data_IF_890452328820
#
_entry.id   IF_890452328820
#
_cell.length_a   1.000
_cell.length_b   1.000
_cell.length_c   1.000
_cell.angle_alpha   90.00
_cell.angle_beta   90.00
_cell.angle_gamma   90.00
#
_symmetry.space_group_name_H-M   'P 1'
#
loop_
_entity.id
_entity.type
_entity.pdbx_description
1 polymer ?
#
# COMPACT_ATOMS: atom_id res chain seq x y z
N UNK A 1 -8.79 30.99 -4.74
CA UNK A 1 -9.80 30.39 -5.20
C UNK A 1 -9.93 29.22 -5.29
N UNK A 2 -9.04 28.81 -4.54
CA UNK A 2 -9.03 26.97 -4.59
C UNK A 2 -8.87 26.59 -2.94
N UNK A 3 -8.76 27.43 -1.89
CA UNK A 3 -8.41 27.07 -0.34
C UNK A 3 -9.10 25.93 -0.13
N UNK A 4 -10.77 26.06 -0.28
CA UNK A 4 -11.51 24.69 0.36
C UNK A 4 -10.66 23.23 0.07
N UNK A 5 -10.95 23.70 -1.46
CA UNK A 5 -10.77 21.98 -1.84
C UNK A 5 -9.06 21.66 -1.78
N UNK A 6 -8.30 22.53 -1.24
CA UNK A 6 -6.83 22.27 -0.95
C UNK A 6 -6.89 21.86 0.66
N UNK A 7 -7.86 22.51 1.13
CA UNK A 7 -7.53 22.09 2.89
C UNK A 7 -8.54 20.37 2.94
N UNK A 8 -9.38 20.45 1.64
CA UNK A 8 -10.07 19.08 1.67
C UNK A 8 -9.19 17.59 1.48
N UNK A 9 -7.89 17.98 0.61
CA UNK A 9 -6.88 17.37 0.38
C UNK A 9 -5.88 17.43 1.61
N UNK A 10 -5.35 18.09 2.04
CA UNK A 10 -4.54 18.38 3.54
C UNK A 10 -5.08 17.61 4.40
N UNK A 11 -6.58 17.60 4.34
CA UNK A 11 -6.99 16.45 5.60
C UNK A 11 -7.35 15.17 5.17
N UNK A 12 -7.43 14.60 3.67
CA UNK A 12 -7.21 13.15 3.18
C UNK A 12 -5.98 13.21 3.47
N UNK A 13 -5.03 14.02 2.70
CA UNK A 13 -3.60 13.15 2.87
C UNK A 13 -2.81 13.16 4.33
N UNK A 14 -3.23 13.74 5.43
CA UNK A 14 -3.24 13.49 7.03
C UNK A 14 -3.53 12.01 7.01
N UNK A 15 -5.11 11.53 6.86
CA UNK A 15 -5.69 10.17 6.64
C UNK A 15 -4.78 9.30 6.06
N UNK A 16 -4.27 9.08 5.01
CA UNK A 16 -3.88 8.81 3.65
C UNK A 16 -2.52 8.10 4.66
N UNK A 17 -1.49 9.66 5.20
CA UNK A 17 -0.41 8.93 6.01
C UNK A 17 -0.74 7.73 7.24
N UNK A 18 -1.62 8.36 8.18
CA UNK A 18 -1.94 7.52 9.17
C UNK A 18 -2.33 5.90 8.96
N UNK A 19 -3.06 5.88 7.75
CA UNK A 19 -3.18 4.22 7.35
C UNK A 19 -1.99 3.91 6.59
N UNK A 20 -0.88 4.64 5.66
CA UNK A 20 0.22 4.58 5.29
C UNK A 20 1.11 3.56 6.44
N UNK A 21 1.35 4.32 7.74
CA UNK A 21 1.95 3.78 8.39
C UNK A 21 1.49 2.52 9.29
N UNK A 22 0.03 2.31 9.71
CA UNK A 22 -0.40 1.40 10.22
C UNK A 22 -0.61 0.02 9.23
N UNK A 23 -0.29 0.41 8.12
CA UNK A 23 0.16 -0.97 6.69
C UNK A 23 1.42 -1.27 6.91
N UNK A 24 2.47 -0.29 7.05
CA UNK A 24 4.15 -0.79 7.03
C UNK A 24 4.16 -1.59 8.46
N UNK A 25 3.88 -1.03 9.40
CA UNK A 25 3.77 -1.76 10.61
C UNK A 25 2.68 -3.29 10.58
N UNK A 26 1.57 -3.24 9.75
CA UNK A 26 1.40 -4.55 9.57
C UNK A 26 2.35 -5.91 8.59
N UNK A 27 3.02 -5.01 7.78
CA UNK A 27 3.44 -5.49 6.55
C UNK A 27 5.18 -6.07 7.55
N UNK A 28 6.11 -5.06 7.92
CA UNK A 28 7.54 -5.70 8.71
C UNK A 28 6.65 -6.91 9.93
N UNK A 29 5.22 -6.58 10.29
CA UNK A 29 5.12 -7.83 10.99
C UNK A 29 5.12 -9.10 10.57
N UNK A 30 4.71 -8.58 9.30
CA UNK A 30 4.22 -10.12 8.26
C UNK A 30 6.25 -10.79 7.95
N UNK A 31 6.68 -10.26 7.21
CA UNK A 31 8.01 -9.98 7.03
C UNK A 31 9.14 -10.39 8.27
N UNK A 32 8.56 -10.54 9.56
CA UNK A 32 9.09 -10.73 10.68
C UNK A 32 8.80 -12.20 10.82
N UNK A 33 7.52 -12.65 10.63
CA UNK A 33 6.98 -13.78 11.06
C UNK A 33 8.20 -14.43 9.66
N UNK A 34 7.52 -14.48 8.56
CA UNK A 34 8.27 -15.18 7.03
C UNK A 34 9.53 -15.68 7.55
N UNK A 35 10.12 -14.35 8.13
CA UNK A 35 11.75 -14.56 8.48
C UNK A 35 12.02 -15.63 9.72
N UNK A 36 11.10 -15.22 10.77
CA UNK A 36 11.36 -16.70 11.61
C UNK A 36 11.03 -17.93 11.23
N UNK A 37 10.49 -18.39 9.87
CA UNK A 37 9.57 -19.58 9.33
C UNK A 37 10.41 -19.90 7.97
N UNK A 38 11.68 -19.10 7.97
CA UNK A 38 12.28 -19.05 6.44
C UNK A 38 10.79 -19.33 5.62
N UNK A 39 9.81 -18.94 5.59
CA UNK A 39 8.89 -18.63 4.08
C UNK A 39 9.57 -17.81 3.01
N UNK A 40 8.86 -17.73 1.83
CA UNK A 40 9.32 -16.89 0.53
C UNK A 40 9.01 -15.52 0.76
N UNK A 41 10.14 -14.72 0.62
CA UNK A 41 9.62 -12.79 0.97
C UNK A 41 8.39 -12.97 -0.60
N UNK A 42 8.72 -12.97 -1.66
CA UNK A 42 8.11 -12.96 -2.89
C UNK A 42 6.74 -13.52 -2.99
N UNK A 43 5.85 -12.73 -3.04
CA UNK A 43 4.53 -13.92 -3.32
C UNK A 43 4.00 -13.00 -4.03
N UNK A 44 3.92 -13.54 -5.55
CA UNK A 44 3.51 -12.88 -6.48
C UNK A 44 1.47 -12.94 -6.36
N UNK A 45 1.38 -13.96 -6.43
CA UNK A 45 0.22 -14.69 -6.31
C UNK A 45 -0.95 -13.80 -5.26
N UNK A 46 -0.22 -13.49 -3.83
CA UNK A 46 -0.86 -12.24 -3.38
C UNK A 46 -0.62 -11.15 -3.34
N UNK A 47 0.45 -10.08 -4.43
CA UNK A 47 0.02 -9.33 -4.93
C UNK A 47 -1.21 -9.02 -6.12
N UNK A 48 -1.17 -10.08 -6.75
CA UNK A 48 -2.13 -10.25 -8.27
C UNK A 48 -3.31 -9.92 -7.46
N UNK A 49 -3.95 -10.81 -6.19
CA UNK A 49 -5.29 -10.84 -5.33
C UNK A 49 -5.37 -9.25 -4.70
N UNK A 50 -4.07 -8.82 -4.07
CA UNK A 50 -4.36 -7.21 -3.82
C UNK A 50 -5.04 -6.68 -4.96
N UNK A 51 -4.24 -6.61 -5.89
CA UNK A 51 -4.40 -5.36 -6.94
C UNK A 51 -5.85 -5.83 -7.64
N UNK A 52 -6.49 -7.36 -7.92
CA UNK A 52 -7.46 -7.52 -7.47
C UNK A 52 -8.84 -6.77 -6.93
N UNK A 53 -8.18 -6.85 -5.69
CA UNK A 53 -9.46 -6.66 -4.51
C UNK A 53 -9.49 -5.26 -4.63
N UNK A 54 -8.26 -4.50 -4.77
CA UNK A 54 -8.69 -2.61 -4.92
C UNK A 54 -9.31 -2.26 -5.95
N UNK A 55 -9.37 -3.00 -7.17
CA UNK A 55 -9.97 -2.45 -8.43
C UNK A 55 -10.82 -3.19 -8.34
N UNK A 56 -11.50 -4.25 -7.35
CA UNK A 56 -13.14 -4.04 -6.77
C UNK A 56 -13.71 -3.30 -5.96
N UNK A 57 -12.96 -2.86 -4.70
CA UNK A 57 -13.31 -2.21 -4.05
C UNK A 57 -13.15 -0.40 -4.28
N UNK A 58 -12.76 -0.14 -5.55
CA UNK A 58 -12.89 1.41 -6.31
C UNK A 58 -14.33 1.22 -6.95
N UNK A 59 -15.29 2.26 -6.37
CA UNK A 59 -16.52 2.22 -6.50
C UNK A 59 -16.99 2.93 -8.42
N UNK A 60 -15.71 3.86 -7.96
CA UNK A 60 -15.45 4.58 -9.25
C UNK A 60 -14.72 3.89 -10.23
N UNK A 61 -15.75 3.71 -11.50
CA UNK A 61 -14.62 2.62 -12.64
C UNK A 61 -13.74 3.53 -13.32
N UNK A 62 -13.78 4.87 -13.19
CA UNK A 62 -13.07 5.53 -13.82
C UNK A 62 -11.43 5.71 -13.00
N UNK A 63 -11.49 5.22 -11.81
CA UNK A 63 -10.20 5.33 -11.34
C UNK A 63 -9.51 3.81 -10.98
N UNK A 64 -10.26 2.98 -11.01
CA UNK A 64 -9.71 1.36 -10.33
C UNK A 64 -8.29 1.39 -11.22
N UNK A 65 -7.89 1.34 -12.89
CA UNK A 65 -6.78 1.31 -12.84
C UNK A 65 -5.71 2.77 -12.23
N UNK A 66 -5.86 3.58 -12.06
CA UNK A 66 -4.95 4.61 -11.26
C UNK A 66 -5.10 4.03 -9.75
N UNK A 67 -5.99 3.30 -9.02
CA UNK A 67 -5.71 3.03 -8.03
C UNK A 67 -4.80 1.52 -7.49
N UNK A 68 -4.94 0.81 -8.89
CA UNK A 68 -4.24 -0.25 -9.09
C UNK A 68 -2.39 0.06 -9.36
N UNK A 69 -2.54 0.94 -10.30
CA UNK A 69 -1.28 1.38 -10.71
C UNK A 69 -0.74 2.19 -9.14
N UNK A 70 -1.38 2.85 -8.28
CA UNK A 70 -0.97 3.51 -6.85
C UNK A 70 -0.33 2.29 -6.08
N UNK A 71 -1.03 1.48 -5.83
CA UNK A 71 -1.10 0.00 -5.24
C UNK A 71 0.15 -0.80 -5.67
N UNK A 72 0.34 -0.90 -6.53
CA UNK A 72 1.90 -1.32 -7.20
C UNK A 72 2.82 -0.75 -7.22
N UNK A 73 2.60 0.93 -7.17
CA UNK A 73 3.71 2.18 -6.56
C UNK A 73 4.11 1.47 -5.25
N UNK A 74 2.47 1.75 -4.35
CA UNK A 74 2.79 1.19 -2.70
C UNK A 74 3.23 0.27 -2.60
N UNK A 75 3.24 -1.25 -2.91
CA UNK A 75 3.89 -2.42 -2.69
C UNK A 75 5.51 -2.61 -3.12
N UNK A 76 6.15 -1.23 -3.65
CA UNK A 76 7.50 -1.57 -4.40
C UNK A 76 8.15 -0.53 -3.18
N UNK A 77 7.23 0.28 -2.63
CA UNK A 77 7.97 1.00 -1.41
C UNK A 77 7.95 0.51 -0.22
N UNK A 78 7.47 -0.56 -0.33
CA UNK A 78 7.26 -1.13 0.42
C UNK A 78 8.32 -2.10 0.86
N UNK A 79 8.38 -2.94 -0.16
CA UNK A 79 9.80 -3.81 -0.49
C UNK A 79 10.68 -3.21 -0.21
N UNK A 80 11.17 -2.07 -0.99
CA UNK A 80 12.62 -1.29 -1.05
C UNK A 80 12.90 -1.09 0.78
N UNK A 81 11.65 -0.34 1.63
CA UNK A 81 11.51 -0.59 2.71
C UNK A 81 12.33 -1.48 3.73
N UNK A 82 11.43 -2.83 3.49
CA UNK A 82 12.42 -4.05 3.82
C UNK A 82 12.73 -4.64 3.19
N UNK A 83 13.75 -4.32 2.15
CA UNK A 83 14.79 -4.09 1.69
C UNK A 83 16.51 -4.02 2.32
N UNK A 84 15.75 -2.90 2.80
CA UNK A 84 17.15 -1.75 3.52
C UNK A 84 16.52 -1.99 5.28
N UNK A 85 15.82 -2.31 5.58
CA UNK A 85 15.77 -3.51 7.12
C UNK A 85 16.17 -4.13 7.25
N UNK A 86 16.50 -5.25 6.35
CA UNK A 86 17.59 -6.40 5.83
C UNK A 86 19.02 -6.30 5.64
N UNK A 87 19.53 -5.39 5.12
CA UNK A 87 20.65 -4.74 4.82
C UNK A 87 21.56 -5.33 6.36
#
# INVERSE_FOLDING_TARGET
MFKKERAEIDAIDKELVKLFERRMDAVTEVARIKKKYHLPVLDQKREDKVLEKVRNLTENKAYAESMVQLYKHLMNVTKDFEEEQNK
#
